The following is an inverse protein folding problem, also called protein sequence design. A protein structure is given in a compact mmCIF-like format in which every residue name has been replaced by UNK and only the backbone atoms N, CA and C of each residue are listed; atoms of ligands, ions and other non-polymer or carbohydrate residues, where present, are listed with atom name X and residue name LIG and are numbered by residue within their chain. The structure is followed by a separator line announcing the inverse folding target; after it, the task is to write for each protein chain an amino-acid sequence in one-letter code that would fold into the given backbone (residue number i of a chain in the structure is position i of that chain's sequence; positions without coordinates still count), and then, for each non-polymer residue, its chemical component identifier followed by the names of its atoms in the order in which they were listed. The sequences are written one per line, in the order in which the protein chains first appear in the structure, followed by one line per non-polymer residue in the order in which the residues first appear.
data_IF_048227079944
#
_entry.id   IF_048227079944
#
_cell.length_a   1.000
_cell.length_b   1.000
_cell.length_c   1.000
_cell.angle_alpha   90.00
_cell.angle_beta   90.00
_cell.angle_gamma   90.00
#
_symmetry.space_group_name_H-M   'P 1'
#
loop_
_entity.id
_entity.type
_entity.pdbx_description
1 polymer ?
#
# COMPACT_ATOMS: atom_id res chain seq x y z
N UNK A 1 8.52 35.87 22.52
CA UNK A 1 7.68 35.04 22.63
C UNK A 1 8.41 34.09 21.87
N UNK A 2 8.96 32.54 21.93
CA UNK A 2 9.47 31.23 22.13
C UNK A 2 8.20 30.46 22.19
N UNK A 3 7.97 30.08 20.78
CA UNK A 3 6.78 29.38 21.22
C UNK A 3 7.24 27.85 21.39
N UNK A 4 7.45 27.55 22.65
CA UNK A 4 7.73 25.83 22.75
C UNK A 4 6.95 25.53 21.73
N UNK A 5 7.66 24.62 20.95
CA UNK A 5 6.98 23.37 20.19
C UNK A 5 7.37 22.19 20.86
N UNK A 6 6.35 21.97 20.90
CA UNK A 6 5.96 20.82 22.07
C UNK A 6 6.81 19.37 21.50
N UNK A 7 8.28 19.00 22.11
CA UNK A 7 8.67 17.92 21.26
C UNK A 7 8.12 17.03 20.56
N UNK A 8 8.38 16.40 19.60
CA UNK A 8 7.86 15.67 18.61
C UNK A 8 8.59 14.04 19.40
N UNK A 9 7.25 13.49 19.88
CA UNK A 9 6.81 12.28 20.62
C UNK A 9 7.90 10.92 20.11
N UNK A 10 7.87 11.34 18.58
CA UNK A 10 9.14 10.53 17.94
C UNK A 10 10.39 10.80 18.45
N UNK A 11 10.68 11.92 18.95
CA UNK A 11 12.45 11.62 19.35
C UNK A 11 12.62 11.43 20.87
N UNK A 12 11.36 11.66 21.32
CA UNK A 12 11.90 11.10 23.14
C UNK A 12 11.28 10.22 23.66
N UNK A 13 9.68 9.67 23.03
CA UNK A 13 9.23 8.39 23.89
C UNK A 13 9.97 7.28 23.78
N UNK A 14 9.78 5.84 24.49
CA UNK A 14 10.60 4.54 24.43
C UNK A 14 9.70 4.10 23.05
N UNK A 15 10.96 3.67 22.97
CA UNK A 15 10.91 3.02 21.11
C UNK A 15 9.68 1.95 20.99
N UNK A 16 9.98 1.07 22.16
CA UNK A 16 8.93 0.08 22.00
C UNK A 16 7.44 0.31 22.02
N UNK A 17 6.91 1.27 23.11
CA UNK A 17 5.60 1.69 23.01
C UNK A 17 5.23 2.45 21.88
N UNK A 18 6.50 3.55 21.47
CA UNK A 18 5.97 4.30 20.16
C UNK A 18 5.80 3.37 18.98
N UNK A 19 6.70 2.38 19.16
CA UNK A 19 6.35 1.81 17.58
C UNK A 19 4.44 0.69 17.79
N UNK A 20 4.16 0.65 19.01
CA UNK A 20 2.89 -0.01 19.09
C UNK A 20 1.74 1.61 18.76
N UNK A 21 2.09 2.40 19.69
CA UNK A 21 1.27 3.58 19.66
C UNK A 21 1.06 3.97 18.01
N UNK A 22 1.94 4.27 17.28
CA UNK A 22 2.26 4.28 15.54
C UNK A 22 1.35 3.94 15.12
N UNK A 23 1.71 2.45 15.11
CA UNK A 23 1.36 1.12 14.43
C UNK A 23 0.04 0.57 14.44
N UNK A 24 -0.33 0.50 15.72
CA UNK A 24 -1.78 -0.35 15.79
C UNK A 24 -2.93 0.53 15.29
N UNK A 25 -2.71 2.32 15.18
CA UNK A 25 -3.84 2.73 14.47
C UNK A 25 -4.19 2.37 12.97
N UNK A 26 -2.47 2.73 11.92
CA UNK A 26 -2.72 1.62 10.94
C UNK A 26 -2.63 0.30 10.72
N UNK A 27 -2.41 -0.61 11.64
CA UNK A 27 -2.56 -1.65 11.42
C UNK A 27 -4.44 -2.10 11.08
N UNK A 28 -5.14 -1.12 12.55
CA UNK A 28 -6.25 -1.65 11.88
C UNK A 28 -6.79 -1.26 10.95
N UNK A 29 -6.70 0.26 10.71
CA UNK A 29 -7.13 0.89 8.96
C UNK A 29 -6.27 0.05 7.70
N UNK A 30 -5.52 -0.78 7.65
CA UNK A 30 -4.86 -1.58 6.80
C UNK A 30 -6.40 -3.08 6.76
N UNK A 31 -6.58 -3.44 7.78
CA UNK A 31 -7.21 -4.40 8.40
C UNK A 31 -8.98 -3.63 7.95
N UNK A 32 -9.04 -2.89 8.34
CA UNK A 32 -10.56 -1.96 7.57
C UNK A 32 -10.44 -2.05 6.12
N UNK A 33 -9.37 -1.76 5.67
CA UNK A 33 -9.49 -1.04 4.18
C UNK A 33 -9.57 -2.87 3.65
N UNK A 34 -8.47 -3.70 3.62
CA UNK A 34 -9.06 -5.20 3.30
C UNK A 34 -10.29 -5.46 3.28
N UNK A 35 -10.97 -5.21 4.65
CA UNK A 35 -12.55 -5.93 4.65
C UNK A 35 -13.63 -4.95 3.57
N UNK A 36 -13.26 -3.82 3.87
CA UNK A 36 -14.18 -2.87 2.84
C UNK A 36 -13.67 -3.52 1.08
N UNK A 37 -12.60 -3.32 0.85
CA UNK A 37 -12.50 -4.43 -0.53
C UNK A 37 -13.31 -5.50 -1.25
N UNK A 38 -13.44 -6.38 -0.07
CA UNK A 38 -14.32 -7.67 0.12
C UNK A 38 -15.72 -7.26 -0.07
N UNK A 39 -16.38 -6.29 0.65
CA UNK A 39 -17.56 -6.18 0.99
C UNK A 39 -17.85 -5.32 -0.41
N UNK A 40 -17.42 -4.18 -0.92
CA UNK A 40 -17.96 -3.47 -2.03
C UNK A 40 -17.37 -4.13 -3.12
N UNK A 41 -16.82 -5.91 -3.37
CA UNK A 41 -16.65 -6.39 -4.20
C UNK A 41 -18.35 -7.80 -4.27
N UNK A 42 -18.74 -7.42 -2.83
CA UNK A 42 -19.48 -8.42 -2.81
C UNK A 42 -21.12 -7.21 -3.27
N UNK A 43 -21.27 -6.38 -3.01
CA UNK A 43 -21.90 -5.41 -3.69
C UNK A 43 -22.34 -5.43 -5.11
N UNK A 44 -21.14 -5.12 -5.47
CA UNK A 44 -20.86 -4.94 -7.39
C UNK A 44 -21.47 -6.64 -7.94
N UNK A 45 -21.11 -7.35 -7.08
CA UNK A 45 -21.32 -8.63 -7.76
C UNK A 45 -23.12 -9.08 -7.36
N UNK A 46 -23.66 -8.42 -6.87
CA UNK A 46 -24.81 -8.59 -6.57
C UNK A 46 -25.62 -7.85 -7.77
N UNK A 47 -25.38 -6.84 -8.54
CA UNK A 47 -25.88 -6.44 -9.33
C UNK A 47 -26.25 -7.31 -10.77
N UNK A 48 -24.62 -7.58 -11.64
CA UNK A 48 -25.02 -8.54 -12.48
C UNK A 48 -23.35 -9.15 -12.44
N UNK A 49 -23.36 -10.39 -13.14
CA UNK A 49 -21.61 -10.54 -13.70
C UNK A 49 -21.07 -9.93 -14.41
N UNK A 50 -21.78 -9.55 -15.43
CA UNK A 50 -21.42 -8.17 -16.12
C UNK A 50 -20.43 -6.96 -15.14
N UNK A 51 -21.51 -6.29 -14.82
CA UNK A 51 -20.88 -5.53 -13.81
C UNK A 51 -19.45 -5.72 -13.02
N UNK A 52 -19.70 -6.70 -12.48
CA UNK A 52 -18.30 -7.28 -11.72
C UNK A 52 -17.01 -7.46 -12.46
N UNK A 53 -17.37 -8.02 -13.90
CA UNK A 53 -16.38 -7.91 -14.96
C UNK A 53 -16.04 -6.96 -15.36
N UNK A 54 -16.79 -6.06 -15.84
CA UNK A 54 -16.37 -4.27 -15.69
C UNK A 54 -15.49 -3.52 -14.75
N UNK A 55 -15.59 -3.83 -13.59
CA UNK A 55 -14.94 -3.60 -12.35
C UNK A 55 -13.54 -3.89 -12.63
N UNK A 56 -13.91 -5.64 -12.63
CA UNK A 56 -12.26 -6.38 -12.88
C UNK A 56 -12.00 -5.82 -14.20
N UNK A 57 -11.93 -5.26 -15.14
CA UNK A 57 -11.76 -4.75 -15.99
C UNK A 57 -11.13 -3.46 -15.94
N UNK A 58 -11.63 -2.59 -14.70
CA UNK A 58 -11.12 -1.47 -14.57
C UNK A 58 -9.88 -0.76 -13.67
N UNK A 59 -10.32 -1.98 -12.80
CA UNK A 59 -8.86 -2.69 -11.76
C UNK A 59 -7.75 -1.83 -12.01
N UNK A 60 -7.22 -2.31 -13.17
CA UNK A 60 -5.58 -1.82 -13.40
C UNK A 60 -5.34 -0.35 -13.45
N UNK A 61 -6.37 0.64 -13.78
CA UNK A 61 -6.40 1.83 -13.93
C UNK A 61 -6.05 2.63 -12.49
N UNK A 62 -7.33 1.52 -11.79
CA UNK A 62 -7.20 2.59 -10.21
C UNK A 62 -5.79 1.99 -9.53
N UNK A 63 -5.19 0.85 -10.02
CA UNK A 63 -4.15 0.39 -9.71
C UNK A 63 -3.10 1.44 -9.86
N UNK A 64 -2.97 1.86 -11.09
CA UNK A 64 -2.38 3.20 -11.77
C UNK A 64 -2.08 4.15 -10.86
N UNK A 65 -3.31 4.65 -10.29
CA UNK A 65 -3.90 6.07 -9.81
C UNK A 65 -3.23 5.46 -8.40
N UNK A 66 -3.51 4.77 -7.29
CA UNK A 66 -3.35 4.45 -6.16
C UNK A 66 -1.72 4.19 -6.25
N UNK A 67 -0.79 3.61 -7.20
CA UNK A 67 0.61 3.33 -7.15
C UNK A 67 1.31 5.06 -7.38
N UNK A 68 1.31 5.82 -8.05
CA UNK A 68 1.44 7.06 -8.16
C UNK A 68 1.19 8.05 -6.86
N UNK A 69 0.22 7.85 -6.25
CA UNK A 69 -0.65 8.26 -5.49
C UNK A 69 0.02 8.01 -3.98
N UNK A 70 0.16 6.76 -3.83
CA UNK A 70 1.05 6.10 -2.64
C UNK A 70 2.54 6.32 -2.57
N UNK A 71 2.88 6.25 -4.14
CA UNK A 71 4.64 6.21 -4.04
C UNK A 71 5.22 7.96 -3.93
N UNK A 72 4.27 8.34 -4.50
CA UNK A 72 4.33 10.05 -4.02
C UNK A 72 4.28 10.62 -2.78
N UNK A 73 3.33 9.70 -2.53
CA UNK A 73 2.91 10.21 -0.29
C UNK A 73 4.04 9.50 0.30
N UNK A 74 4.44 8.40 -0.15
CA UNK A 74 5.86 7.97 0.76
C UNK A 74 7.08 8.53 0.68
N UNK A 75 7.34 9.23 -0.89
CA UNK A 75 8.54 9.94 -0.54
C UNK A 75 8.43 11.45 -0.10
N UNK A 76 7.53 12.05 0.04
CA UNK A 76 6.72 13.05 1.13
C UNK A 76 7.01 13.01 2.59
N UNK A 77 6.38 11.63 2.75
CA UNK A 77 5.94 10.96 4.35
C UNK A 77 7.80 10.85 4.72
N UNK A 78 8.55 10.51 3.76
CA UNK A 78 10.35 10.21 4.35
C UNK A 78 11.31 11.79 4.69
N UNK A 79 10.87 12.73 3.54
CA UNK A 79 11.41 13.96 3.68
C UNK A 79 10.76 14.76 4.83
N UNK A 80 9.23 14.62 4.92
CA UNK A 80 9.17 15.56 6.04
C UNK A 80 9.30 15.23 7.42
N UNK A 81 9.11 13.97 7.51
CA UNK A 81 9.72 13.04 8.70
C UNK A 81 11.28 13.32 9.21
N UNK A 82 12.13 13.26 8.05
CA UNK A 82 13.41 13.84 8.05
C UNK A 82 14.07 14.76 8.49
N UNK A 83 12.92 15.86 7.73
CA UNK A 83 13.23 17.62 8.11
C UNK A 83 12.78 18.06 9.38
N UNK A 84 11.93 17.15 10.05
CA UNK A 84 11.56 17.56 11.09
C UNK A 84 12.57 17.02 12.41
N UNK A 85 12.58 15.67 11.98
CA UNK A 85 13.89 15.42 12.91
C UNK A 85 15.52 16.02 12.88
N UNK A 86 15.31 16.86 11.65
CA UNK A 86 16.74 17.98 11.86
C UNK A 86 16.06 18.96 12.30
N UNK A 87 15.23 19.60 13.09
CA UNK A 87 14.56 20.83 13.69
C UNK A 87 14.33 21.69 12.34
N UNK A 88 14.50 21.28 11.53
CA UNK A 88 13.97 22.46 10.27
C UNK A 88 12.99 22.57 10.27
N UNK A 89 12.02 23.05 10.46
CA UNK A 89 10.94 23.73 10.26
C UNK A 89 10.58 23.76 8.77
N UNK A 90 10.96 25.20 8.35
CA UNK A 90 10.26 25.56 7.68
C UNK A 90 10.63 25.11 6.18
N UNK A 91 11.64 24.05 5.92
CA UNK A 91 12.28 22.82 5.14
C UNK A 91 10.81 22.00 5.05
N UNK A 92 10.76 21.52 6.79
CA UNK A 92 9.43 20.77 6.54
C UNK A 92 8.18 21.40 6.12
N UNK A 93 8.00 21.82 5.68
CA UNK A 93 6.76 22.90 5.77
C UNK A 93 6.39 22.86 4.31
N UNK A 94 8.15 23.56 3.56
CA UNK A 94 8.22 23.70 2.37
C UNK A 94 8.16 22.29 1.72
N UNK A 95 8.41 21.39 2.21
CA UNK A 95 8.02 19.93 1.90
C UNK A 95 7.08 19.47 1.38
N UNK A 96 6.13 19.63 2.64
CA UNK A 96 4.26 19.32 3.10
C UNK A 96 3.77 20.26 1.88
N UNK A 97 3.78 21.32 1.84
CA UNK A 97 2.89 22.19 0.55
C UNK A 97 3.74 21.54 -0.85
N UNK A 98 4.68 21.21 -1.12
CA UNK A 98 4.96 21.20 -2.31
C UNK A 98 4.66 19.38 -2.40
N UNK A 99 4.91 18.63 -1.52
CA UNK A 99 3.58 17.21 -1.60
C UNK A 99 2.65 17.18 -1.76
N UNK A 100 1.73 18.32 -1.00
CA UNK A 100 0.74 18.50 -1.61
C UNK A 100 0.14 18.97 -2.96
N UNK A 101 0.85 20.30 -3.36
CA UNK A 101 0.84 20.46 -4.62
C UNK A 101 1.18 19.31 -5.67
N UNK A 102 2.18 18.48 -5.73
CA UNK A 102 2.06 17.11 -6.39
C UNK A 102 1.61 16.50 -6.51
N UNK A 103 0.62 16.10 -5.15
CA UNK A 103 -0.93 15.37 -5.46
C UNK A 103 -2.06 16.33 -5.77
N UNK A 104 -2.23 17.45 -6.01
CA UNK A 104 -3.28 17.95 -6.91
C UNK A 104 -2.73 17.93 -8.17
N UNK A 105 -1.77 18.17 -8.47
CA UNK A 105 -1.05 18.05 -10.01
C UNK A 105 -1.26 16.63 -10.55
N UNK A 106 -0.71 15.61 -9.87
CA UNK A 106 -0.94 14.37 -10.32
C UNK A 106 -2.70 13.90 -10.20
N UNK A 107 -3.39 14.03 -9.16
CA UNK A 107 -4.54 14.16 -9.24
C UNK A 107 -5.49 14.86 -10.84
N UNK A 108 -5.36 16.30 -10.62
CA UNK A 108 -5.88 16.71 -12.07
C UNK A 108 -5.04 15.96 -13.33
N UNK A 109 -3.72 15.80 -13.78
CA UNK A 109 -3.62 15.09 -14.79
C UNK A 109 -4.25 13.20 -14.63
N UNK A 110 -4.38 12.81 -14.24
CA UNK A 110 -5.47 11.41 -14.09
C UNK A 110 -7.03 11.95 -14.43
N UNK A 111 -7.71 13.20 -14.15
CA UNK A 111 -8.80 13.78 -14.16
C UNK A 111 -8.73 14.26 -15.83
N UNK A 112 -7.59 14.56 -16.13
CA UNK A 112 -7.51 15.17 -17.70
C UNK A 112 -7.34 13.88 -18.80
N UNK A 113 -6.47 12.90 -18.21
CA UNK A 113 -5.90 11.40 -18.41
C UNK A 113 -7.48 10.96 -19.23
N UNK A 114 -8.49 10.62 -18.07
CA UNK A 114 -9.45 9.43 -17.73
C UNK A 114 -10.53 10.34 -18.18
N UNK A 115 -10.88 11.40 -18.37
CA UNK A 115 -11.72 12.70 -18.51
C UNK A 115 -11.53 12.31 -20.36
N UNK A 116 -10.26 12.58 -21.05
CA UNK A 116 -10.17 12.33 -22.34
C UNK A 116 -10.17 10.84 -22.50
N UNK A 117 -9.78 10.04 -22.23
CA UNK A 117 -8.76 8.31 -23.34
C UNK A 117 -9.91 7.15 -22.09
N UNK A 118 -10.87 7.83 -21.15
CA UNK A 118 -11.52 6.25 -20.63
C UNK A 118 -12.09 5.97 -21.38
N UNK A 119 -12.98 5.85 -23.03
CA UNK A 119 -13.77 5.22 -23.77
C UNK A 119 -12.65 4.73 -24.35
N UNK A 120 -11.80 4.85 -25.05
CA UNK A 120 -10.36 4.47 -26.07
C UNK A 120 -10.12 3.56 -24.77
N UNK A 121 -9.72 3.49 -23.95
CA UNK A 121 -8.62 2.72 -22.70
C UNK A 121 -9.55 1.50 -22.60
N UNK A 122 -11.15 1.82 -22.19
CA UNK A 122 -11.59 0.35 -22.48
C UNK A 122 -12.21 -0.27 -23.29
N UNK A 123 -12.35 0.11 -24.37
CA UNK A 123 -12.71 -0.15 -25.72
C UNK A 123 -11.32 -1.19 -26.21
N UNK A 124 -10.07 -1.06 -25.84
CA UNK A 124 -9.10 -1.97 -26.47
C UNK A 124 -8.95 -3.15 -25.63
N UNK A 125 -10.25 -3.29 -25.03
CA UNK A 125 -10.24 -5.05 -24.23
C UNK A 125 -11.58 -6.05 -25.25
N UNK A 126 -11.84 -5.17 -25.95
CA UNK A 126 -12.71 -5.94 -26.95
C UNK A 126 -14.21 -6.54 -26.27
N UNK A 127 -14.83 -6.55 -24.97
CA UNK A 127 -15.48 -6.66 -24.19
C UNK A 127 -16.88 -6.57 -25.01
N UNK A 128 -18.11 -7.32 -24.48
CA UNK A 128 -19.49 -7.33 -24.49
C UNK A 128 -19.83 -6.14 -24.74
N UNK A 129 -21.00 -5.56 -25.26
CA UNK A 129 -21.19 -3.48 -25.19
C UNK A 129 -21.81 -3.63 -24.07
N UNK A 130 -22.68 -4.40 -23.34
CA UNK A 130 -23.26 -4.40 -21.63
C UNK A 130 -22.07 -4.03 -20.58
N UNK A 131 -20.55 -5.00 -20.52
CA UNK A 131 -19.73 -4.62 -19.35
C UNK A 131 -18.71 -3.14 -20.57
N UNK A 132 -18.52 -3.08 -21.21
CA UNK A 132 -18.25 -1.84 -21.95
C UNK A 132 -19.01 -0.85 -21.69
N UNK A 133 -19.74 -0.71 -21.55
CA UNK A 133 -20.83 0.15 -20.84
C UNK A 133 -20.21 0.25 -19.11
N UNK A 134 -20.32 -0.83 -18.38
CA UNK A 134 -20.29 -0.53 -17.30
C UNK A 134 -18.99 -0.26 -16.71
N UNK A 135 -18.00 -0.64 -17.71
CA UNK A 135 -16.60 -0.12 -17.62
C UNK A 135 -16.69 1.52 -17.82
N UNK A 136 -16.74 2.00 -19.04
CA UNK A 136 -16.78 3.40 -18.98
C UNK A 136 -17.58 4.40 -17.97
N UNK A 137 -19.05 3.99 -17.57
CA UNK A 137 -19.58 4.38 -16.81
C UNK A 137 -18.26 4.30 -15.49
N UNK A 138 -17.98 3.42 -15.23
CA UNK A 138 -17.40 3.08 -13.77
C UNK A 138 -16.09 3.82 -13.66
N UNK A 139 -15.44 3.98 -14.70
CA UNK A 139 -14.00 4.00 -14.90
C UNK A 139 -14.26 5.88 -14.84
N UNK A 140 -15.11 6.29 -15.55
CA UNK A 140 -15.35 8.27 -15.92
C UNK A 140 -15.55 8.45 -14.22
N UNK A 141 -16.54 7.86 -13.28
CA UNK A 141 -16.76 8.42 -12.09
C UNK A 141 -15.43 7.93 -11.16
N UNK A 142 -14.86 7.16 -11.35
CA UNK A 142 -13.50 6.71 -10.31
C UNK A 142 -11.88 7.81 -10.92
N UNK A 143 -12.13 7.61 -12.22
CA UNK A 143 -10.98 8.49 -12.78
C UNK A 143 -10.84 9.69 -12.77
N UNK A 144 -12.11 10.25 -13.04
CA UNK A 144 -12.28 12.02 -13.43
C UNK A 144 -12.31 12.80 -11.85
N UNK A 145 -12.64 12.32 -11.15
CA UNK A 145 -12.32 12.92 -9.57
C UNK A 145 -11.01 11.86 -8.91
N UNK A 146 -10.36 11.94 -9.50
CA UNK A 146 -9.07 10.92 -8.91
C UNK A 146 -8.05 12.14 -7.97
N UNK A 147 -8.35 13.34 -8.03
CA UNK A 147 -7.66 14.64 -7.09
C UNK A 147 -8.17 14.10 -5.50
N UNK A 148 -9.09 13.91 -5.51
CA UNK A 148 -9.48 13.56 -4.20
C UNK A 148 -8.69 12.39 -3.42
N UNK A 149 -8.39 11.22 -3.80
CA UNK A 149 -7.80 9.79 -3.53
C UNK A 149 -6.45 10.02 -3.67
N UNK A 150 -5.91 11.12 -4.64
CA UNK A 150 -4.73 11.68 -4.39
C UNK A 150 -4.18 12.57 -3.33
N UNK A 151 -5.15 13.43 -3.29
CA UNK A 151 -5.44 14.31 -2.01
C UNK A 151 -5.30 13.69 -0.48
N UNK A 152 -6.08 12.96 -0.38
CA UNK A 152 -6.37 12.37 0.86
C UNK A 152 -5.28 11.29 1.32
N UNK A 153 -4.69 10.31 0.22
CA UNK A 153 -3.53 9.87 0.20
C UNK A 153 -2.32 10.67 0.99
N UNK A 154 -2.19 11.92 0.05
CA UNK A 154 -0.96 12.44 0.31
C UNK A 154 -1.27 13.28 2.00
N UNK A 155 -2.79 13.41 2.82
CA UNK A 155 -2.77 14.11 3.92
C UNK A 155 -2.73 12.91 5.11
N UNK A 156 -3.00 11.41 4.66
CA UNK A 156 -2.89 10.42 5.67
C UNK A 156 -1.48 10.09 5.69
N UNK A 157 -0.40 10.64 4.33
CA UNK A 157 0.91 10.03 4.66
C UNK A 157 1.52 11.16 5.42
N UNK A 158 1.37 12.65 5.19
CA UNK A 158 1.63 14.14 5.85
C UNK A 158 1.44 13.31 7.51
N UNK A 159 0.20 13.31 8.28
CA UNK A 159 -0.49 12.81 8.99
C UNK A 159 0.71 12.10 9.98
N UNK A 160 0.65 10.85 9.20
CA UNK A 160 2.02 9.53 9.42
C UNK A 160 3.30 10.66 9.91
N UNK A 161 3.63 11.05 9.04
CA UNK A 161 5.03 11.69 8.74
C UNK A 161 5.21 12.56 10.09
N UNK A 162 3.88 13.58 10.86
CA UNK A 162 4.31 14.23 11.66
C UNK A 162 4.08 13.22 13.08
N UNK A 163 3.82 12.15 13.21
CA UNK A 163 3.95 11.00 14.33
C UNK A 163 2.60 10.78 14.91
N UNK A 164 1.19 11.53 13.73
CA UNK A 164 -0.28 12.16 14.52
C UNK A 164 -0.59 10.30 13.54
N UNK A 165 -0.66 9.48 13.66
CA UNK A 165 -1.05 8.02 13.09
C UNK A 165 -2.50 7.72 13.74
N UNK A 166 -3.13 8.36 14.44
CA UNK A 166 -4.21 8.15 15.01
C UNK A 166 -5.31 8.95 13.72
N UNK A 167 -4.64 10.46 13.30
CA UNK A 167 -5.44 11.18 12.55
C UNK A 167 -5.65 10.71 11.19
N UNK A 168 -4.67 9.90 11.22
CA UNK A 168 -4.58 9.21 9.48
C UNK A 168 -5.08 7.65 9.52
N UNK A 169 -5.17 7.44 10.51
CA UNK A 169 -6.38 6.36 11.05
C UNK A 169 -7.95 6.88 10.64
N UNK A 170 -8.17 8.07 10.92
CA UNK A 170 -9.67 8.20 11.43
C UNK A 170 -9.92 8.75 9.90
N UNK A 171 -8.89 9.57 8.79
CA UNK A 171 -9.23 9.83 7.68
C UNK A 171 -9.44 8.57 6.82
N UNK A 172 -8.38 7.62 7.32
CA UNK A 172 -9.09 6.38 6.16
C UNK A 172 -10.21 5.48 6.87
N UNK A 173 -10.71 5.38 7.41
CA UNK A 173 -11.76 4.85 8.18
C UNK A 173 -13.08 5.82 8.07
N UNK A 174 -13.25 7.02 8.39
CA UNK A 174 -14.41 7.61 7.90
C UNK A 174 -14.43 7.39 6.53
N UNK A 175 -13.59 7.43 5.41
CA UNK A 175 -13.73 7.62 3.94
C UNK A 175 -14.16 5.59 3.75
N UNK A 176 -13.91 4.88 4.40
CA UNK A 176 -14.18 3.24 4.10
C UNK A 176 -15.53 3.13 4.99
N UNK A 177 -15.96 3.36 6.07
CA UNK A 177 -17.21 3.83 6.96
C UNK A 177 -18.40 4.34 5.86
N UNK A 178 -18.19 5.40 5.15
CA UNK A 178 -18.48 6.18 4.13
C UNK A 178 -18.83 5.13 3.29
N UNK A 179 -18.51 4.88 2.52
CA UNK A 179 -18.49 3.83 1.23
C UNK A 179 -19.72 2.55 1.45
N UNK A 180 -19.12 2.04 2.86
CA UNK A 180 -19.71 0.57 2.96
C UNK A 180 -21.32 0.96 3.47
N UNK A 181 -21.31 2.30 4.10
CA UNK A 181 -22.76 2.49 4.04
C UNK A 181 -23.38 2.74 3.07
N UNK A 182 -22.83 3.70 2.10
CA UNK A 182 -23.54 4.39 0.84
C UNK A 182 -23.16 3.30 -0.36
N UNK A 183 -22.71 2.40 -0.59
CA UNK A 183 -22.64 1.02 -1.32
C UNK A 183 -24.02 0.52 -1.74
N UNK A 184 -24.05 -0.41 -0.65
CA UNK A 184 -26.27 -0.31 -0.82
C UNK A 184 -27.00 0.22 -0.70
N UNK A 185 -26.72 1.81 -0.52
CA UNK A 185 -27.66 2.86 -0.61
C UNK A 185 -27.82 3.17 -2.21
N UNK A 186 -26.98 3.69 -2.87
CA UNK A 186 -26.56 4.43 -4.19
C UNK A 186 -26.65 2.78 -4.79
N UNK A 187 -26.29 2.10 -4.76
CA UNK A 187 -26.08 1.00 -6.18
C UNK A 187 -28.06 0.27 -6.09
N UNK A 188 -28.89 -0.06 -4.96
CA UNK A 188 -29.60 -1.01 -4.97
C UNK A 188 -30.60 0.26 -4.59
N UNK A 189 -31.15 1.50 -4.76
CA UNK A 189 -31.84 2.72 -4.20
C UNK A 189 -32.55 2.38 -3.15
N UNK A 190 -31.93 2.59 -2.00
CA UNK A 190 -32.69 2.77 -0.65
C UNK A 190 -33.27 3.59 -0.19
N UNK A 191 -33.79 3.96 0.73
CA UNK A 191 -33.77 4.86 1.48
C UNK A 191 -34.56 6.26 0.68
N UNK A 192 -35.27 6.34 -0.90
CA UNK A 192 -35.73 7.11 -1.83
C UNK A 192 -34.46 7.65 -2.43
N UNK A 193 -33.54 6.95 -2.29
CA UNK A 193 -32.08 7.06 -3.43
C UNK A 193 -32.48 6.46 -4.82
N UNK A 194 -32.36 6.98 -5.83
CA UNK A 194 -32.48 6.49 -7.32
C UNK A 194 -31.41 5.15 -7.31
N UNK A 195 -32.01 4.31 -7.78
CA UNK A 195 -31.10 2.82 -8.28
C UNK A 195 -30.15 3.21 -8.99
N UNK A 196 -28.74 3.47 -8.75
CA UNK A 196 -27.37 3.55 -9.83
C UNK A 196 -26.69 2.81 -9.77
N UNK A 197 -26.86 1.20 -9.71
CA UNK A 197 -26.57 0.56 -10.12
C UNK A 197 -24.84 0.44 -9.90
N UNK A 198 -24.18 0.39 -11.02
CA UNK A 198 -22.34 0.08 -10.90
C UNK A 198 -21.61 1.87 -10.98
N UNK A 199 -22.79 2.83 -11.64
CA UNK A 199 -22.30 4.20 -11.23
C UNK A 199 -22.15 4.33 -9.56
N UNK A 200 -23.62 3.80 -9.23
CA UNK A 200 -23.74 4.10 -7.29
C UNK A 200 -22.36 3.57 -6.85
N UNK A 201 -21.69 2.16 -6.68
CA UNK A 201 -20.73 2.00 -6.04
C UNK A 201 -19.62 2.91 -6.32
N UNK A 202 -19.37 3.18 -7.84
CA UNK A 202 -18.62 4.15 -8.54
C UNK A 202 -19.01 5.45 -7.55
N UNK A 203 -19.98 6.53 -7.09
CA UNK A 203 -20.10 7.20 -6.72
C UNK A 203 -19.74 7.40 -5.09
N UNK A 204 -20.44 6.20 -4.34
CA UNK A 204 -20.26 5.80 -3.23
C UNK A 204 -18.39 6.02 -3.14
N UNK A 205 -17.36 5.36 -3.58
CA UNK A 205 -16.09 5.14 -3.44
C UNK A 205 -15.45 6.03 -3.31
N UNK A 206 -15.60 7.67 -4.48
CA UNK A 206 -15.30 9.07 -4.64
C UNK A 206 -16.11 9.75 -3.74
N UNK A 207 -16.97 9.25 -3.00
CA UNK A 207 -18.10 9.94 -1.75
C UNK A 207 -17.17 9.93 -0.50
N UNK A 208 -16.06 8.85 -0.61
CA UNK A 208 -15.54 8.06 0.63
C UNK A 208 -14.63 9.21 0.81
N UNK A 209 -13.38 9.02 -0.77
CA UNK A 209 -12.15 9.52 -0.93
C UNK A 209 -12.67 11.02 -0.87
N UNK A 210 -13.47 11.57 -0.90
CA UNK A 210 -13.83 12.83 -0.76
C UNK A 210 -13.96 13.54 0.99
N UNK A 211 -14.97 12.94 1.45
CA UNK A 211 -15.00 13.04 2.90
C UNK A 211 -13.82 12.85 3.32
N UNK A 212 -12.84 11.74 2.82
CA UNK A 212 -11.61 11.71 3.85
C UNK A 212 -10.41 12.53 3.62
N UNK A 213 -10.49 12.92 1.95
CA UNK A 213 -9.61 14.19 1.83
C UNK A 213 -10.22 15.38 3.05
N UNK A 214 -11.28 15.61 2.96
CA UNK A 214 -11.57 16.89 3.47
C UNK A 214 -11.36 17.16 5.16
N UNK A 215 -11.88 15.81 5.52
CA UNK A 215 -11.29 15.17 6.96
C UNK A 215 -9.96 15.57 6.86
N UNK A 216 -8.83 15.34 6.46
CA UNK A 216 -7.77 15.12 6.41
C UNK A 216 -6.86 16.73 6.17
N UNK A 217 -7.51 17.35 5.18
CA UNK A 217 -7.38 18.62 5.35
C UNK A 217 -7.52 19.44 6.84
N UNK A 218 -9.00 19.19 6.79
CA UNK A 218 -8.93 19.89 8.08
C UNK A 218 -8.33 19.45 9.32
N UNK A 219 -7.46 18.14 9.35
CA UNK A 219 -6.64 17.54 10.53
C UNK A 219 -5.26 18.71 10.11
N UNK A 220 -4.91 18.76 9.11
CA UNK A 220 -3.92 19.20 8.63
C UNK A 220 -3.55 20.53 8.87
N UNK A 221 -4.75 21.39 9.01
CA UNK A 221 -5.23 22.69 8.81
C UNK A 221 -5.04 23.28 10.44
N UNK A 222 -4.98 21.90 11.11
CA UNK A 222 -5.27 22.67 12.99
C UNK A 222 -4.37 23.14 13.56
N UNK A 223 -4.22 24.32 14.09
CA UNK A 223 -2.56 24.77 14.69
C UNK A 223 -1.62 23.80 15.46
N UNK A 224 -2.50 22.53 16.03
CA UNK A 224 -1.93 21.43 16.81
C UNK A 224 -1.05 20.45 15.73
N UNK A 225 -1.45 20.79 14.32
CA UNK A 225 -0.34 19.72 13.09
C UNK A 225 1.36 20.35 13.30
N UNK A 226 2.13 19.71 13.60
CA UNK A 226 3.81 19.90 13.45
C UNK A 226 3.77 20.45 11.92
N UNK A 227 3.39 20.60 11.12
CA UNK A 227 3.94 21.03 9.39
C UNK A 227 2.70 21.96 9.04
N UNK A 228 2.74 23.09 8.69
CA UNK A 228 1.88 24.18 7.85
C UNK A 228 2.12 23.98 5.81
N UNK A 229 0.47 23.79 5.82
CA UNK A 229 0.98 23.74 4.07
C UNK A 229 0.27 25.38 4.12
N UNK A 230 1.18 25.59 3.15
CA UNK A 230 0.61 27.41 2.90
C UNK A 230 1.06 27.65 1.75
N UNK A 231 0.08 28.06 0.59
CA UNK A 231 0.26 28.47 -0.74
C UNK A 231 0.22 29.61 -1.15
N UNK A 232 0.17 30.28 0.04
CA UNK A 232 0.77 32.20 0.01
C UNK A 232 1.64 32.20 -0.58
N UNK A 233 1.89 32.77 -1.78
CA UNK A 233 3.09 32.84 -2.46
C UNK A 233 4.06 31.54 -2.84
N UNK A 234 3.22 31.20 -3.16
CA UNK A 234 3.96 29.28 -3.18
C UNK A 234 4.70 29.98 -4.79
N UNK A 235 6.12 29.18 -4.36
CA UNK A 235 6.93 28.40 -5.58
C UNK A 235 7.41 26.93 -5.65
N UNK A 236 7.19 26.10 -6.37
CA UNK A 236 7.83 24.82 -6.21
C UNK A 236 8.98 24.89 -6.10
N UNK A 237 9.34 24.09 -5.31
CA UNK A 237 10.44 23.82 -4.87
C UNK A 237 11.16 22.87 -5.74
N UNK A 238 12.31 23.08 -6.63
CA UNK A 238 12.72 21.83 -7.53
C UNK A 238 13.39 21.23 -6.66
N UNK A 239 14.29 21.37 -5.40
CA UNK A 239 14.98 20.37 -4.79
C UNK A 239 14.18 19.47 -3.65
N UNK A 240 13.10 20.05 -3.01
CA UNK A 240 12.06 19.46 -2.20
C UNK A 240 11.91 18.59 -3.38
N UNK A 241 11.14 18.73 -4.65
CA UNK A 241 10.04 18.27 -5.43
C UNK A 241 11.27 16.58 -6.02
N UNK A 242 12.15 16.97 -6.66
CA UNK A 242 12.95 15.73 -6.22
C UNK A 242 13.80 15.04 -5.31
N UNK A 243 13.89 16.01 -3.54
CA UNK A 243 14.00 14.53 -2.57
C UNK A 243 12.69 13.78 -2.32
N UNK A 244 11.84 14.28 -2.49
CA UNK A 244 10.36 13.34 -2.83
C UNK A 244 10.11 12.56 -3.61
N UNK A 245 10.50 13.00 -4.81
CA UNK A 245 10.81 11.28 -5.88
C UNK A 245 11.71 10.70 -5.91
N UNK A 246 12.89 10.69 -5.21
CA UNK A 246 14.03 9.81 -5.05
C UNK A 246 13.45 8.86 -4.13
N UNK A 247 12.39 8.91 -3.90
CA UNK A 247 12.12 7.82 -2.97
C UNK A 247 10.66 7.45 -3.34
N UNK A 248 10.10 8.60 -4.19
CA UNK A 248 8.68 8.42 -4.69
C UNK A 248 8.56 7.55 -6.01
N UNK A 249 9.13 7.98 -7.07
CA UNK A 249 9.52 7.35 -8.59
C UNK A 249 9.70 5.80 -7.98
N UNK A 250 10.67 5.12 -6.84
CA UNK A 250 10.86 4.14 -6.82
C UNK A 250 10.08 3.01 -6.16
N UNK A 251 9.10 3.99 -5.31
CA UNK A 251 7.72 3.60 -4.74
C UNK A 251 6.88 3.63 -5.47
N UNK A 252 6.32 4.27 -6.17
CA UNK A 252 5.74 3.96 -7.47
C UNK A 252 5.91 2.48 -8.39
N UNK A 253 6.80 2.12 -8.80
CA UNK A 253 7.45 1.31 -9.55
C UNK A 253 7.69 0.03 -8.69
N UNK A 254 8.03 0.10 -7.03
CA UNK A 254 7.54 -0.94 -6.23
C UNK A 254 6.21 -1.65 -5.52
N UNK A 255 4.99 -0.52 -6.32
CA UNK A 255 3.59 -0.92 -5.91
C UNK A 255 3.25 -1.74 -7.80
N UNK A 256 3.58 -1.32 -8.37
CA UNK A 256 3.81 -2.25 -9.62
C UNK A 256 4.35 -3.50 -9.62
N UNK A 257 5.38 -3.76 -9.29
CA UNK A 257 5.91 -5.09 -9.36
C UNK A 257 5.24 -6.17 -9.17
N UNK A 258 4.86 -6.05 -8.17
CA UNK A 258 3.82 -7.31 -7.40
C UNK A 258 2.62 -7.97 -8.19
N UNK A 259 1.97 -6.22 -9.28
CA UNK A 259 0.67 -6.53 -10.35
C UNK A 259 1.71 -7.58 -11.52
N UNK A 260 2.93 -7.10 -11.79
CA UNK A 260 3.14 -7.95 -13.32
C UNK A 260 3.93 -9.47 -12.51
N UNK A 261 4.51 -9.52 -11.20
CA UNK A 261 4.63 -11.04 -11.06
C UNK A 261 3.08 -11.57 -10.26
N UNK A 262 1.89 -11.11 -10.43
CA UNK A 262 0.50 -12.10 -10.40
C UNK A 262 0.38 -12.21 -11.75
N UNK A 263 0.63 -11.53 -12.96
CA UNK A 263 0.38 -11.14 -14.28
C UNK A 263 1.33 -12.85 -14.91
N UNK A 264 2.51 -12.86 -14.81
CA UNK A 264 3.84 -13.45 -14.86
C UNK A 264 3.76 -15.02 -14.15
N UNK A 265 3.16 -14.72 -12.79
CA UNK A 265 2.55 -16.16 -12.46
C UNK A 265 1.57 -16.75 -12.76
N UNK A 266 0.20 -16.38 -12.63
CA UNK A 266 -0.57 -16.65 -13.31
C UNK A 266 -0.45 -17.36 -15.39
N UNK A 267 0.19 -16.44 -15.53
CA UNK A 267 0.60 -17.20 -16.83
C UNK A 267 1.53 -18.35 -17.14
N UNK A 268 2.16 -18.93 -16.03
CA UNK A 268 2.82 -20.01 -15.33
C UNK A 268 1.80 -20.62 -14.76
N UNK A 269 0.66 -20.51 -13.87
CA UNK A 269 0.48 -21.66 -13.66
C UNK A 269 -1.36 -22.24 -14.75
N UNK A 270 -1.74 -21.09 -15.63
CA UNK A 270 -2.55 -21.17 -16.43
C UNK A 270 -2.08 -22.91 -17.68
N UNK A 271 -0.78 -22.78 -17.55
CA UNK A 271 -0.57 -23.90 -18.44
C UNK A 271 -0.45 -25.01 -17.47
N UNK A 272 -1.03 -25.05 -16.63
CA UNK A 272 -1.42 -26.34 -15.47
C UNK A 272 -2.62 -26.84 -15.52
N UNK A 273 -3.34 -25.79 -14.85
CA UNK A 273 -4.26 -26.41 -15.23
C UNK A 273 -5.60 -24.25 -14.88
N UNK A 274 -6.81 -24.43 -14.92
CA UNK A 274 -7.76 -23.19 -14.24
C UNK A 274 -7.48 -22.92 -12.40
N UNK A 275 -8.02 -23.87 -12.28
CA UNK A 275 -7.71 -24.75 -11.09
C UNK A 275 -6.60 -23.73 -9.94
N UNK A 276 -5.59 -24.27 -10.87
CA UNK A 276 -4.26 -23.68 -10.04
C UNK A 276 -4.03 -22.17 -10.30
N UNK A 277 -4.60 -21.33 -11.32
CA UNK A 277 -4.70 -19.85 -11.50
C UNK A 277 -5.60 -19.60 -10.17
N UNK A 278 -6.81 -20.38 -9.79
CA UNK A 278 -7.81 -20.05 -8.67
C UNK A 278 -7.35 -19.99 -7.49
N UNK A 279 -6.72 -21.10 -7.20
CA UNK A 279 -5.81 -21.65 -5.73
C UNK A 279 -4.79 -20.22 -5.64
N UNK A 280 -4.07 -19.84 -6.51
CA UNK A 280 -3.76 -18.57 -6.09
C UNK A 280 -4.01 -17.84 -6.41
N UNK A 281 -5.03 -17.25 -6.97
CA UNK A 281 -6.78 -16.09 -6.25
C UNK A 281 -6.65 -16.03 -4.85
N UNK A 282 -7.08 -17.45 -4.24
CA UNK A 282 -7.79 -17.40 -2.96
C UNK A 282 -6.14 -17.32 -2.37
N UNK A 283 -5.30 -17.39 -2.32
CA UNK A 283 -3.91 -17.39 -1.52
C UNK A 283 -3.63 -16.02 -1.49
N UNK A 284 -3.61 -15.48 -2.27
CA UNK A 284 -3.56 -13.69 -2.43
C UNK A 284 -4.69 -12.94 -1.28
N UNK A 285 -6.15 -13.54 -1.47
CA UNK A 285 -6.93 -12.99 -0.51
C UNK A 285 -6.56 -13.76 1.09
N UNK A 286 -6.19 -14.50 1.21
CA UNK A 286 -5.90 -15.01 2.46
C UNK A 286 -4.23 -14.24 3.19
N UNK A 287 -3.49 -14.71 2.01
CA UNK A 287 -2.49 -13.63 2.50
C UNK A 287 -2.65 -11.84 3.01
N UNK A 288 -3.40 -11.31 2.38
CA UNK A 288 -3.77 -9.57 2.60
C UNK A 288 -3.96 -9.47 4.38
N UNK A 289 -4.89 -10.78 4.76
CA UNK A 289 -5.03 -10.75 6.39
C UNK A 289 -3.90 -10.96 7.09
N UNK A 290 -3.07 -11.40 6.70
CA UNK A 290 -1.49 -11.52 7.41
C UNK A 290 -0.60 -10.14 7.45
N UNK A 291 -0.57 -9.76 5.64
CA UNK A 291 0.20 -8.53 5.00
C UNK A 291 -0.06 -7.21 5.87
N UNK A 292 -1.43 -7.45 5.34
CA UNK A 292 -2.19 -6.16 6.16
C UNK A 292 -1.80 -5.13 7.46
N UNK A 293 -1.71 -6.43 8.21
CA UNK A 293 -0.97 -5.95 9.65
C UNK A 293 0.40 -5.38 9.76
N UNK A 294 1.45 -6.43 8.91
CA UNK A 294 2.68 -5.56 8.61
C UNK A 294 3.14 -4.56 7.87
N UNK A 295 1.79 -3.76 6.82
CA UNK A 295 1.88 -2.82 6.00
C UNK A 295 1.54 -1.79 6.94
N UNK A 296 0.84 -1.89 7.93
CA UNK A 296 0.26 -1.05 8.33
C UNK A 296 1.28 -1.06 9.76
N UNK A 297 1.76 -1.64 10.25
CA UNK A 297 3.11 -1.88 10.85
C UNK A 297 4.13 -0.98 10.17
N UNK A 298 4.89 -1.13 9.39
CA UNK A 298 5.42 -0.41 8.51
C UNK A 298 5.24 1.17 8.37
N UNK A 299 4.10 1.62 7.81
CA UNK A 299 3.29 3.07 7.97
C UNK A 299 3.67 3.58 8.96
N UNK A 300 3.61 2.72 10.11
CA UNK A 300 3.58 3.59 11.86
C UNK A 300 5.19 3.65 12.35
N UNK A 301 6.26 2.67 11.58
CA UNK A 301 7.64 2.80 11.81
C UNK A 301 8.50 3.65 11.19
N UNK A 302 8.37 3.46 9.62
CA UNK A 302 8.93 3.76 8.47
C UNK A 302 8.89 5.54 9.07
N UNK A 303 8.14 6.59 9.55
CA UNK A 303 8.14 8.38 9.74
C UNK A 303 9.53 7.95 11.32
N UNK A 304 9.36 7.06 12.00
CA UNK A 304 10.04 6.95 13.30
C UNK A 304 11.70 6.64 13.12
N UNK A 305 11.90 6.00 11.83
CA UNK A 305 13.12 5.39 11.13
C UNK A 305 13.55 7.21 10.84
N UNK A 306 12.89 7.65 9.97
CA UNK A 306 13.25 8.76 8.77
C UNK A 306 13.29 9.73 10.09
N UNK A 307 12.47 10.34 11.21
CA UNK A 307 12.72 11.36 11.96
C UNK A 307 13.66 10.88 12.99
N UNK A 308 14.41 9.83 13.66
CA UNK A 308 15.39 9.93 13.95
C UNK A 308 16.81 9.69 13.11
N UNK A 309 16.51 9.81 11.85
CA UNK A 309 17.69 9.86 10.92
C UNK A 309 17.82 11.13 10.58
N UNK A 310 16.99 11.88 10.69
CA UNK A 310 17.35 13.51 10.42
C UNK A 310 17.64 14.03 11.79
N UNK A 311 17.33 13.79 12.81
CA UNK A 311 17.46 13.56 14.48
C UNK A 311 19.12 13.03 14.57
N UNK A 312 20.01 12.46 13.82
CA UNK A 312 20.96 12.09 13.43
C UNK A 312 21.15 11.16 14.94
N UNK A 313 20.16 10.37 15.53
CA UNK A 313 19.99 9.30 16.55
C UNK A 313 20.22 7.91 16.24
N UNK A 314 21.60 7.52 16.16
CA UNK A 314 21.46 6.16 15.82
C UNK A 314 21.00 4.95 16.58
N UNK A 315 21.40 5.18 18.05
CA UNK A 315 20.07 4.13 18.90
C UNK A 315 19.13 3.60 18.71
N UNK A 316 18.13 4.68 18.12
CA UNK A 316 17.14 4.88 18.42
C UNK A 316 16.64 4.43 16.57
N UNK A 317 17.26 4.63 15.80
CA UNK A 317 17.19 4.43 14.75
C UNK A 317 17.35 2.89 14.32
N UNK A 318 18.14 2.19 15.48
CA UNK A 318 18.54 0.41 15.38
C UNK A 318 17.41 0.01 16.26
N UNK A 319 16.84 0.60 17.04
CA UNK A 319 15.95 -0.04 18.02
C UNK A 319 14.96 0.17 17.32
N UNK A 320 14.49 1.01 16.46
CA UNK A 320 12.82 1.01 15.71
C UNK A 320 13.00 0.23 14.79
N UNK A 321 14.25 -0.53 13.83
CA UNK A 321 14.56 -1.37 13.45
C UNK A 321 14.09 -2.70 13.88
N UNK A 322 14.83 -2.44 14.80
CA UNK A 322 15.22 -4.00 15.57
C UNK A 322 13.22 -4.34 16.51
N UNK A 323 13.06 -3.20 16.81
CA UNK A 323 11.71 -3.83 17.40
C UNK A 323 10.28 -4.26 16.10
N UNK A 324 10.77 -3.06 15.27
CA UNK A 324 9.94 -3.46 14.21
C UNK A 324 9.80 -4.81 13.55
N UNK A 325 11.39 -5.38 13.54
CA UNK A 325 11.75 -6.77 12.56
C UNK A 325 10.94 -7.45 13.70
N UNK A 326 11.22 -7.11 14.78
CA UNK A 326 10.41 -8.44 16.32
C UNK A 326 9.13 -8.24 15.63
N UNK A 327 8.19 -7.31 15.72
CA UNK A 327 6.75 -7.22 15.56
C UNK A 327 6.01 -8.27 14.32
N UNK A 328 7.02 -7.49 13.50
CA UNK A 328 6.45 -7.72 11.71
C UNK A 328 6.82 -9.56 12.18
N UNK A 329 8.19 -9.78 12.38
CA UNK A 329 8.58 -11.56 12.39
C UNK A 329 7.59 -12.12 13.17
N UNK A 330 7.40 -11.88 14.45
CA UNK A 330 5.79 -12.19 15.08
C UNK A 330 4.72 -12.21 14.14
N UNK A 331 4.45 -11.59 14.00
CA UNK A 331 2.94 -11.13 13.34
C UNK A 331 2.72 -12.56 12.07
N UNK A 332 4.28 -12.23 11.41
CA UNK A 332 4.35 -13.04 10.20
C UNK A 332 4.40 -14.71 10.68
N UNK A 333 5.25 -15.00 11.33
CA UNK A 333 5.00 -16.36 11.87
C UNK A 333 3.79 -16.85 12.45
N UNK A 334 2.61 -15.80 13.26
CA UNK A 334 1.56 -16.15 13.53
C UNK A 334 0.92 -16.85 12.51
N UNK A 335 1.25 -15.91 11.18
CA UNK A 335 0.54 -15.98 9.75
C UNK A 335 0.64 -17.52 9.08
N UNK A 336 2.00 -17.82 9.32
CA UNK A 336 2.64 -19.04 8.70
C UNK A 336 1.94 -20.09 9.65
N UNK A 337 1.87 -20.09 11.14
CA UNK A 337 1.60 -21.36 11.79
C UNK A 337 -0.07 -21.17 11.56
N UNK A 338 -1.08 -20.39 11.37
CA UNK A 338 -2.36 -20.25 10.84
C UNK A 338 -2.30 -21.52 9.18
N UNK A 339 -1.65 -20.95 8.41
CA UNK A 339 -1.22 -21.33 7.17
C UNK A 339 -1.14 -22.96 7.09
N UNK A 340 -0.15 -23.19 8.31
CA UNK A 340 0.23 -24.68 8.05
C UNK A 340 -0.75 -25.12 8.79
N UNK A 341 -1.22 -24.78 10.05
CA UNK A 341 -2.44 -25.73 10.76
C UNK A 341 -3.71 -25.84 10.15
N UNK A 342 -4.41 -24.40 9.38
CA UNK A 342 -5.72 -24.37 9.01
C UNK A 342 -5.87 -24.38 7.59
N UNK A 343 -4.71 -24.33 6.78
CA UNK A 343 -4.79 -24.92 5.29
C UNK A 343 -6.37 -25.11 4.54
N UNK A 344 -6.90 -26.09 5.04
CA UNK A 344 -8.01 -26.98 4.54
C UNK A 344 -9.06 -26.27 5.01
N UNK A 345 -9.34 -26.03 6.31
CA UNK A 345 -9.94 -25.04 6.53
C UNK A 345 -10.39 -23.94 5.82
N UNK A 346 -9.01 -23.22 5.55
CA UNK A 346 -9.05 -21.88 4.57
C UNK A 346 -9.73 -21.69 3.36
N UNK A 347 -9.13 -22.99 2.63
CA UNK A 347 -9.89 -23.62 1.40
C UNK A 347 -11.33 -23.47 1.64
N UNK A 348 -11.69 -24.16 2.69
CA UNK A 348 -13.09 -25.11 2.65
C UNK A 348 -14.55 -23.85 2.27
N UNK A 349 -13.98 -22.23 3.17
CA UNK A 349 -14.18 -21.48 3.52
C UNK A 349 -14.52 -20.82 1.92
N UNK A 350 -14.12 -20.99 1.01
CA UNK A 350 -13.94 -20.63 -0.84
C UNK A 350 -14.83 -22.14 -1.09
N UNK A 351 -15.72 -22.73 -0.80
CA UNK A 351 -16.20 -23.85 -1.51
C UNK A 351 -14.94 -24.68 -2.24
N UNK A 352 -14.13 -24.84 -1.92
CA UNK A 352 -12.80 -25.28 -2.90
C UNK A 352 -13.10 -26.70 -3.30
N UNK A 353 -13.44 -27.27 -4.39
CA UNK A 353 -13.40 -28.47 -4.74
C UNK A 353 -12.14 -29.41 -4.52
N UNK A 354 -12.06 -30.94 -4.77
CA UNK A 354 -11.46 -31.69 -4.16
C UNK A 354 -9.80 -31.73 -5.09
N UNK A 355 -9.97 -31.20 -6.16
CA UNK A 355 -9.02 -30.54 -7.17
C UNK A 355 -8.60 -29.52 -6.76
N UNK A 356 -9.10 -28.75 -6.08
CA UNK A 356 -8.70 -27.28 -5.24
C UNK A 356 -7.71 -27.58 -4.26
N UNK A 357 -8.29 -28.24 -3.32
CA UNK A 357 -7.91 -28.90 -2.17
C UNK A 357 -6.53 -29.75 -2.00
N UNK A 358 -6.52 -30.62 -3.28
CA UNK A 358 -5.43 -31.30 -3.89
C UNK A 358 -4.52 -30.37 -4.15
N UNK A 359 -4.10 -29.28 -4.45
CA UNK A 359 -3.43 -28.55 -5.04
C UNK A 359 -3.16 -27.40 -4.31
N UNK A 360 -4.21 -26.55 -3.45
CA UNK A 360 -4.07 -25.21 -2.71
C UNK A 360 -3.40 -25.53 -1.40
N UNK A 361 -3.87 -27.05 -0.51
CA UNK A 361 -3.20 -27.32 0.68
C UNK A 361 -1.89 -27.30 0.94
N UNK A 362 -1.17 -27.98 -0.06
CA UNK A 362 0.26 -27.97 -0.34
C UNK A 362 1.19 -26.59 -0.52
N UNK A 363 0.20 -25.85 -2.16
CA UNK A 363 0.39 -24.99 -2.38
C UNK A 363 0.75 -23.80 -0.85
N UNK A 364 -0.63 -23.56 -0.34
CA UNK A 364 -0.78 -22.42 1.34
C UNK A 364 0.37 -22.99 2.15
N UNK A 365 0.86 -24.18 2.47
CA UNK A 365 2.23 -24.87 3.61
C UNK A 365 3.12 -24.46 3.10
N UNK A 366 3.44 -24.58 1.88
CA UNK A 366 4.89 -23.92 0.80
C UNK A 366 4.74 -22.71 0.81
N UNK A 367 4.16 -22.07 0.68
CA UNK A 367 4.27 -20.43 0.59
C UNK A 367 4.48 -20.14 1.52
N UNK A 368 3.57 -20.67 2.73
CA UNK A 368 3.49 -19.82 3.89
C UNK A 368 5.32 -19.74 4.55
N UNK A 369 5.92 -20.55 3.84
CA UNK A 369 7.37 -20.15 5.13
C UNK A 369 8.22 -19.18 4.42
N UNK A 370 7.61 -18.56 3.32
CA UNK A 370 8.07 -17.38 2.92
C UNK A 370 7.94 -16.19 4.10
N UNK A 371 6.65 -16.25 5.00
CA UNK A 371 6.10 -15.08 5.81
C UNK A 371 7.43 -14.53 6.59
N UNK A 372 8.20 -15.17 7.63
CA UNK A 372 9.05 -14.70 8.59
C UNK A 372 10.29 -13.83 7.87
N UNK A 373 10.39 -14.49 6.86
CA UNK A 373 11.75 -13.67 5.98
C UNK A 373 11.17 -12.57 5.01
N UNK A 374 9.90 -12.53 4.53
CA UNK A 374 9.30 -11.34 4.44
C UNK A 374 8.94 -9.90 4.77
N UNK A 375 8.58 -10.33 5.97
CA UNK A 375 8.51 -9.49 7.55
C UNK A 375 10.01 -8.38 7.41
N UNK A 376 11.44 -9.33 7.49
CA UNK A 376 12.80 -8.77 7.37
C UNK A 376 13.02 -7.95 6.08
N UNK A 377 12.40 -8.53 5.13
CA UNK A 377 12.71 -7.85 4.13
C UNK A 377 11.54 -6.50 3.62
N UNK A 378 10.28 -6.08 4.69
CA UNK A 378 9.80 -5.44 4.06
C UNK A 378 10.22 -4.20 5.44
N UNK A 379 11.01 -4.32 6.45
CA UNK A 379 11.45 -3.96 7.25
C UNK A 379 12.54 -3.06 7.19
N UNK A 380 13.28 -3.76 6.21
CA UNK A 380 14.75 -3.32 5.80
C UNK A 380 14.59 -2.22 4.82
N UNK A 381 13.08 -2.60 3.99
CA UNK A 381 13.20 -1.96 3.17
C UNK A 381 12.17 -0.66 3.42
N UNK A 382 11.72 -0.19 4.65
CA UNK A 382 11.20 0.75 5.19
C UNK A 382 12.25 1.22 5.42
N UNK A 383 13.29 0.84 6.19
CA UNK A 383 14.46 1.94 6.80
C UNK A 383 14.92 2.39 5.30
N UNK A 384 15.45 1.76 4.51
CA UNK A 384 15.73 2.07 2.76
C UNK A 384 15.12 3.61 2.67
N UNK A 385 13.56 3.60 2.28
CA UNK A 385 13.11 4.40 2.50
C UNK A 385 12.66 5.61 3.28
N UNK A 386 13.02 5.33 4.59
CA UNK A 386 12.82 6.43 5.55
C UNK A 386 14.43 7.05 5.82
N UNK A 387 15.10 7.05 5.36
CA UNK A 387 16.56 7.36 4.99
C UNK A 387 16.65 8.11 3.66
N UNK A 388 15.90 8.00 2.77
CA UNK A 388 15.77 8.42 1.50
C UNK A 388 16.27 8.00 0.38
N UNK A 389 16.60 6.28 0.44
CA UNK A 389 17.19 5.51 -0.51
C UNK A 389 16.51 4.26 -0.81
N UNK A 390 15.36 4.97 -1.81
CA UNK A 390 13.86 4.41 -2.35
C UNK A 390 14.63 3.35 -3.21
N UNK A 391 15.42 3.62 -4.01
CA UNK A 391 16.19 2.93 -4.79
C UNK A 391 16.76 1.30 -4.26
N UNK A 392 17.28 0.92 -3.41
CA UNK A 392 17.04 -0.06 -2.52
C UNK A 392 16.00 -0.48 -2.34
N UNK A 393 14.76 -0.52 -1.88
CA UNK A 393 13.56 -0.60 -1.96
C UNK A 393 13.03 -1.44 -2.96
N UNK A 394 12.94 -0.79 -4.17
CA UNK A 394 12.63 -1.31 -5.38
C UNK A 394 13.34 -2.41 -5.87
N UNK A 395 14.78 -2.11 -5.99
CA UNK A 395 15.68 -2.94 -6.28
C UNK A 395 15.32 -4.68 -5.23
N UNK A 396 15.07 -4.35 -4.34
CA UNK A 396 15.17 -5.10 -3.32
C UNK A 396 13.66 -6.00 -3.95
N UNK A 397 12.62 -5.47 -3.70
CA UNK A 397 11.25 -6.19 -4.27
C UNK A 397 11.34 -6.55 -5.91
N UNK A 398 11.93 -5.69 -6.75
CA UNK A 398 12.06 -5.86 -7.79
C UNK A 398 13.17 -7.83 -8.07
N UNK A 399 14.18 -7.61 -7.43
CA UNK A 399 15.06 -8.81 -7.33
C UNK A 399 13.99 -10.36 -6.64
N UNK A 400 13.50 -10.09 -5.74
CA UNK A 400 12.71 -10.86 -5.13
C UNK A 400 11.43 -11.44 -6.16
N UNK A 401 10.54 -10.39 -6.48
CA UNK A 401 9.56 -10.83 -7.24
C UNK A 401 9.56 -11.02 -9.02
N UNK A 402 10.54 -10.37 -9.59
CA UNK A 402 10.95 -10.42 -10.75
C UNK A 402 11.70 -11.25 -11.15
N UNK A 403 13.26 -10.96 -10.91
CA UNK A 403 14.48 -11.60 -11.09
C UNK A 403 14.53 -13.03 -10.62
N UNK A 404 14.08 -13.45 -9.31
CA UNK A 404 14.14 -14.40 -8.52
C UNK A 404 12.68 -15.46 -8.69
N UNK A 405 11.79 -14.79 -8.51
CA UNK A 405 10.47 -15.90 -8.26
C UNK A 405 9.72 -16.35 -9.41
N UNK A 406 10.27 -15.17 -10.74
CA UNK A 406 9.20 -15.39 -11.73
C UNK A 406 10.50 -16.60 -12.62
N UNK A 407 11.50 -16.41 -12.82
CA UNK A 407 12.22 -17.89 -13.43
C UNK A 407 12.82 -18.88 -12.58
N UNK A 408 12.41 -19.29 -11.48
CA UNK A 408 12.83 -20.35 -10.35
C UNK A 408 11.10 -20.55 -11.02
N UNK A 409 10.17 -20.00 -10.50
CA UNK A 409 8.85 -21.17 -10.77
C UNK A 409 8.58 -21.08 -12.50
N UNK A 410 9.21 -20.28 -13.82
CA UNK A 410 8.93 -20.75 -14.70
C UNK A 410 10.00 -22.25 -15.06
N UNK A 411 11.38 -22.25 -14.43
CA UNK A 411 11.90 -23.50 -14.60
C UNK A 411 11.71 -24.97 -13.96
N UNK A 412 11.10 -24.29 -12.42
CA UNK A 412 10.45 -25.84 -11.40
C UNK A 412 8.77 -26.11 -12.69
N UNK A 413 8.29 -25.71 -13.34
CA UNK A 413 7.35 -25.52 -14.23
C UNK A 413 7.37 -26.45 -14.94
N UNK A 414 8.78 -26.30 -16.13
CA UNK A 414 9.07 -27.16 -17.32
C UNK A 414 9.74 -28.41 -16.36
N UNK A 415 10.36 -28.13 -15.36
CA UNK A 415 11.60 -29.28 -14.67
C UNK A 415 10.56 -30.16 -13.67
N UNK A 416 10.13 -29.57 -12.94
CA UNK A 416 9.37 -30.51 -11.56
C UNK A 416 8.43 -30.38 -11.45
N UNK A 417 7.46 -29.67 -12.29
CA UNK A 417 6.20 -29.75 -12.53
C UNK A 417 5.31 -29.10 -11.17
N UNK A 418 4.21 -28.89 -11.05
CA UNK A 418 2.99 -27.81 -10.38
C UNK A 418 3.17 -27.67 -8.58
N UNK A 419 3.51 -28.78 -8.21
CA UNK A 419 3.91 -28.50 -6.97
C UNK A 419 5.50 -28.20 -6.75
N UNK A 420 6.25 -28.21 -7.35
CA UNK A 420 7.53 -27.45 -7.03
C UNK A 420 7.04 -25.90 -7.33
N UNK A 421 6.44 -25.51 -8.24
CA UNK A 421 6.31 -23.89 -8.93
C UNK A 421 5.98 -23.28 -7.04
N UNK A 422 5.24 -23.27 -6.42
CA UNK A 422 5.04 -23.12 -4.94
C UNK A 422 6.32 -22.54 -4.20
N UNK A 423 7.31 -24.08 -4.25
CA UNK A 423 8.85 -23.64 -3.54
C UNK A 423 9.62 -22.40 -4.08
N UNK A 424 9.52 -21.26 -5.01
CA UNK A 424 9.61 -20.48 -5.77
C UNK A 424 9.29 -19.26 -4.68
N UNK A 425 8.88 -19.27 -3.94
CA UNK A 425 8.54 -18.18 -3.31
C UNK A 425 9.06 -18.21 -2.22
N UNK A 426 9.51 -19.02 -1.24
CA UNK A 426 10.75 -19.19 -0.38
C UNK A 426 11.88 -19.19 -0.88
N UNK A 427 12.18 -19.75 -1.39
CA UNK A 427 13.58 -19.67 -2.58
C UNK A 427 13.59 -17.79 -3.01
N UNK A 428 13.07 -17.33 -3.65
CA UNK A 428 12.84 -15.62 -3.60
C UNK A 428 13.15 -14.96 -2.47
N UNK A 429 12.47 -15.12 -1.18
CA UNK A 429 12.45 -14.53 -0.14
C UNK A 429 14.09 -14.39 0.40
N UNK A 430 15.00 -16.08 0.29
CA UNK A 430 16.69 -15.86 0.51
C UNK A 430 17.50 -15.43 -0.48
N UNK A 431 17.01 -15.02 -1.37
CA UNK A 431 17.59 -14.19 -2.02
C UNK A 431 17.52 -12.70 -2.15
N UNK A 432 16.30 -12.38 -1.44
CA UNK A 432 15.79 -11.12 -1.39
C UNK A 432 16.40 -10.63 0.67
N UNK A 433 16.59 -11.59 1.58
CA UNK A 433 17.00 -11.47 2.35
C UNK A 433 18.46 -11.22 2.80
N UNK A 434 19.15 -12.08 1.73
CA UNK A 434 20.61 -11.52 1.15
C UNK A 434 21.00 -10.13 1.00
N UNK A 435 20.40 -9.86 -0.15
CA UNK A 435 20.24 -8.89 -0.87
C UNK A 435 19.68 -7.11 0.07
N UNK A 436 18.91 -6.92 0.84
CA UNK A 436 18.39 -6.74 1.95
C UNK A 436 19.60 -6.38 3.22
N UNK A 437 20.19 -7.75 3.90
CA UNK A 437 21.17 -7.87 4.50
C UNK A 437 22.66 -7.16 4.37
N UNK A 438 22.47 -6.94 3.24
CA UNK A 438 23.82 -6.81 2.58
C UNK A 438 23.81 -4.96 2.18
N UNK A 439 22.84 -4.57 2.28
CA UNK A 439 22.66 -3.36 2.08
C UNK A 439 22.37 -2.65 3.36
N UNK A 440 21.69 -2.82 4.45
CA UNK A 440 21.65 -2.75 5.48
C UNK A 440 22.88 -2.74 6.31
N UNK A 441 23.72 -3.44 5.98
CA UNK A 441 25.18 -3.31 6.60
C UNK A 441 25.99 -2.35 6.05
N UNK A 442 25.86 -2.01 4.70
CA UNK A 442 26.66 -0.85 4.16
C UNK A 442 26.06 0.55 4.47
N UNK A 443 24.74 0.31 4.85
CA UNK A 443 23.79 1.57 5.26
C UNK A 443 24.28 1.73 6.20
N UNK A 444 24.52 1.01 7.30
CA UNK A 444 24.96 1.07 8.82
C UNK A 444 26.41 1.63 8.90
N UNK A 445 27.32 0.77 8.02
CA UNK A 445 29.07 1.19 8.05
C UNK A 445 28.71 2.64 8.13
N UNK A 446 28.46 2.83 6.94
CA UNK A 446 28.61 4.61 5.85
C UNK A 446 27.56 5.56 6.38
N UNK A 447 26.35 5.54 6.76
CA UNK A 447 25.17 6.35 7.12
C UNK A 447 25.11 6.59 8.67
N UNK A 448 24.92 5.20 9.46
CA UNK A 448 24.33 5.84 10.37
C UNK A 448 25.63 5.16 11.56
N UNK A 449 26.25 4.69 11.53
CA UNK A 449 27.67 4.45 12.77
C UNK A 449 28.47 5.57 12.35
N UNK A 450 28.13 6.35 11.25
CA UNK A 450 29.19 7.59 11.77
C UNK A 450 28.33 9.27 12.20
N UNK A 451 27.17 8.45 12.58
CA UNK A 451 26.23 9.48 13.14
C UNK A 451 26.50 10.33 14.98
N UNK A 452 27.18 9.16 15.12
CA UNK A 452 27.52 9.34 17.06
C UNK A 452 26.36 8.45 17.65
N UNK A 453 26.25 8.55 19.21
CA UNK A 453 25.35 8.33 19.94
C UNK A 453 24.96 9.34 20.58
#
# INVERSE_FOLDING_TARGET
MESTHAENKMGYLPIRSLIIKMSLPMMVSMLVLATYNVVDSIYVSRISESALTAVSLVFPYQMLINAVSVGTAIGANSLVARRLGEKRQGEADTAATNAMFLAICGGVVFAVLFGLLHRPMIYLFHADAEITEYAITYLSWVGIPAVFVTVQVMCEKLLQATGSTMKSMFVQLVGAVFNIVFDPILIFGLYGFPKLGIAGAAIATVGGQLVGMLLGLLMLSRKSCLVKISFRNFRPNKQSIADIYDVGVPSIFLQMVGSIMTLGMNKILIAFSSTAVSVFGIYFKLQSFVFMPVFGLNSGTMPIMGYNYGARNRKRIMEALKYGCIYAFSIMCLGMLIFQLHSDFMLRLFDASDEMMAIGVPALKIISYSFPFAALCIMGSSLFQAIGDGRLSFFSSALRQLAILLPVAFIFSRTLGLSAVWYAFPISELGSITFVGINLYRIYQNKIKPMGD
#
